data_IF_691343667993
#
_entry.id   IF_691343667993
#
_cell.length_a   1.000
_cell.length_b   1.000
_cell.length_c   1.000
_cell.angle_alpha   90.00
_cell.angle_beta   90.00
_cell.angle_gamma   90.00
#
_symmetry.space_group_name_H-M   'P 1'
#
loop_
_entity.id
_entity.type
_entity.pdbx_description
1 polymer ?
#
# COMPACT_ATOMS: atom_id res chain seq x y z
N UNK A 1 8.22 42.66 8.35
CA UNK A 1 7.69 41.35 8.65
C UNK A 1 8.39 41.03 10.13
N UNK A 2 7.47 40.94 11.29
CA UNK A 2 7.86 41.16 12.58
C UNK A 2 8.70 39.80 13.01
N UNK A 3 9.63 39.39 13.69
CA UNK A 3 9.89 38.13 14.06
C UNK A 3 9.09 36.78 15.17
N UNK A 4 8.53 37.63 15.53
CA UNK A 4 7.18 37.00 16.12
C UNK A 4 6.27 36.67 15.44
N UNK A 5 6.09 37.18 14.22
CA UNK A 5 4.81 36.78 12.91
C UNK A 5 5.59 35.57 12.99
N UNK A 6 6.42 35.32 12.50
CA UNK A 6 7.05 34.07 11.44
C UNK A 6 7.15 33.18 12.90
N UNK A 7 7.25 33.41 14.04
CA UNK A 7 7.49 32.23 14.69
C UNK A 7 6.04 31.78 15.50
N UNK A 8 4.96 32.55 15.16
CA UNK A 8 3.69 31.86 15.25
C UNK A 8 2.91 31.19 14.26
N UNK A 9 3.55 31.92 12.83
CA UNK A 9 3.11 31.14 11.70
C UNK A 9 3.77 29.55 11.34
N UNK A 10 5.20 29.49 11.80
CA UNK A 10 5.76 28.24 11.92
C UNK A 10 5.14 27.22 13.09
N UNK A 11 4.93 27.91 13.83
CA UNK A 11 3.83 26.71 14.97
C UNK A 11 2.81 26.61 14.47
N UNK A 12 1.89 27.55 14.11
CA UNK A 12 0.62 26.76 13.38
C UNK A 12 0.81 25.67 11.82
N UNK A 13 1.76 26.18 11.34
CA UNK A 13 2.09 25.19 10.30
C UNK A 13 2.31 23.44 10.44
N UNK A 14 2.90 23.82 11.77
CA UNK A 14 3.34 22.37 12.47
C UNK A 14 2.18 21.81 12.51
N UNK A 15 1.08 22.48 13.68
CA UNK A 15 -0.18 22.35 14.28
C UNK A 15 -0.88 21.68 13.02
N UNK A 16 -1.10 22.49 12.23
CA UNK A 16 -1.78 22.77 10.74
C UNK A 16 -1.76 20.64 10.07
N UNK A 17 -0.08 20.50 10.02
CA UNK A 17 0.14 19.32 9.16
C UNK A 17 -0.44 18.44 9.99
N UNK A 18 0.21 18.04 11.49
CA UNK A 18 -0.15 17.10 12.35
C UNK A 18 -1.70 16.49 12.45
N UNK A 19 -1.72 18.10 13.19
CA UNK A 19 -3.64 17.93 13.30
C UNK A 19 -4.55 18.87 12.49
N UNK A 20 -4.21 19.55 11.92
CA UNK A 20 -5.35 20.51 11.02
C UNK A 20 -5.71 19.81 10.20
N UNK A 21 -4.60 19.45 9.12
CA UNK A 21 -4.87 18.90 8.10
C UNK A 21 -5.74 17.34 8.26
N UNK A 22 -5.45 16.28 8.89
CA UNK A 22 -6.12 15.11 9.34
C UNK A 22 -7.34 15.56 9.93
N UNK A 23 -7.69 16.32 10.75
CA UNK A 23 -9.00 17.08 11.24
C UNK A 23 -9.91 16.87 10.13
N UNK A 24 -9.43 18.30 9.88
CA UNK A 24 -10.30 18.64 8.38
C UNK A 24 -10.78 17.68 7.09
N UNK A 25 -9.39 16.88 6.76
CA UNK A 25 -9.73 15.70 6.08
C UNK A 25 -10.96 14.44 6.16
N UNK A 26 -10.91 14.39 7.63
CA UNK A 26 -11.68 13.40 8.29
C UNK A 26 -12.95 14.38 8.25
N UNK A 27 -13.59 15.58 8.60
CA UNK A 27 -14.86 16.34 8.70
C UNK A 27 -14.83 16.33 7.40
N UNK A 28 -13.87 16.70 6.46
CA UNK A 28 -14.75 16.85 4.40
C UNK A 28 -15.14 15.28 4.24
N UNK A 29 -14.33 14.09 4.40
CA UNK A 29 -14.32 12.87 4.51
C UNK A 29 -15.76 12.59 5.13
N UNK A 30 -16.08 12.97 6.39
CA UNK A 30 -17.91 12.90 6.86
C UNK A 30 -18.54 13.54 6.14
N UNK A 31 -18.68 14.72 5.53
CA UNK A 31 -19.59 15.02 4.52
C UNK A 31 -19.95 14.71 3.16
N UNK A 32 -18.74 13.88 2.81
CA UNK A 32 -18.44 13.70 1.28
C UNK A 32 -18.29 12.73 1.13
N UNK A 33 -18.83 11.25 2.17
CA UNK A 33 -18.90 9.88 1.92
C UNK A 33 -19.40 9.82 1.18
N UNK A 34 -18.75 9.05 -0.22
CA UNK A 34 -19.05 8.90 -1.40
C UNK A 34 -19.31 6.67 -1.12
N UNK A 35 -20.05 6.41 -1.11
CA UNK A 35 -20.22 4.70 -0.38
C UNK A 35 -19.78 4.12 -1.88
N UNK A 36 -18.25 3.55 -1.68
CA UNK A 36 -17.61 2.93 -2.74
C UNK A 36 -19.06 1.62 -2.65
N UNK A 37 -19.37 0.92 -3.67
CA UNK A 37 -20.12 -0.32 -3.75
C UNK A 37 -18.72 -1.21 -3.80
N UNK A 38 -18.27 -1.80 -2.90
CA UNK A 38 -17.12 -2.70 -3.29
C UNK A 38 -18.50 -4.35 -3.26
N UNK A 39 -17.78 -4.84 -4.26
CA UNK A 39 -18.11 -6.14 -4.51
C UNK A 39 -17.14 -7.30 -4.03
N UNK A 40 -17.78 -7.94 -3.01
CA UNK A 40 -16.50 -8.83 -2.11
C UNK A 40 -16.66 -10.10 -3.11
N UNK A 41 -17.77 -10.32 -3.46
CA UNK A 41 -17.35 -11.85 -4.77
C UNK A 41 -16.86 -11.42 -6.26
N UNK A 42 -16.53 -10.15 -6.21
CA UNK A 42 -15.82 -10.01 -7.41
C UNK A 42 -14.15 -10.29 -7.15
N UNK A 43 -13.78 -11.59 -8.00
CA UNK A 43 -12.61 -11.84 -7.99
C UNK A 43 -12.28 -12.20 -9.67
N UNK A 44 -11.36 -11.32 -9.81
CA UNK A 44 -10.75 -11.11 -11.30
C UNK A 44 -9.80 -11.95 -11.67
N UNK A 45 -9.41 -12.44 -13.01
CA UNK A 45 -8.15 -12.66 -12.98
C UNK A 45 -6.59 -11.58 -12.40
N UNK A 46 -5.76 -12.63 -12.01
CA UNK A 46 -4.83 -11.64 -11.29
C UNK A 46 -3.58 -12.14 -11.59
N UNK A 47 -2.59 -11.37 -11.89
CA UNK A 47 -1.19 -12.06 -12.46
C UNK A 47 -0.15 -11.20 -11.43
N UNK A 48 0.35 -12.11 -10.25
CA UNK A 48 1.10 -11.61 -9.06
C UNK A 48 2.72 -12.03 -9.96
N UNK A 49 3.51 -11.29 -10.33
CA UNK A 49 4.91 -11.20 -10.37
C UNK A 49 5.60 -10.50 -9.21
N UNK A 50 6.88 -11.87 -8.57
CA UNK A 50 7.69 -12.02 -7.84
C UNK A 50 9.07 -11.88 -8.58
N UNK A 51 9.46 -10.54 -8.27
CA UNK A 51 11.37 -10.76 -8.55
C UNK A 51 12.04 -11.37 -7.33
N UNK A 52 13.07 -11.98 -8.21
CA UNK A 52 13.74 -12.94 -7.47
C UNK A 52 14.83 -12.96 -7.71
N UNK A 53 15.87 -12.41 -6.40
CA UNK A 53 17.43 -11.95 -6.87
C UNK A 53 18.22 -12.28 -5.94
N UNK A 54 18.94 -13.65 -5.89
CA UNK A 54 19.48 -14.12 -4.65
C UNK A 54 19.10 -14.53 -3.53
N UNK A 55 17.98 -15.25 -3.60
CA UNK A 55 16.97 -16.03 -2.98
C UNK A 55 16.56 -17.28 -2.70
N UNK A 56 17.24 -17.63 -2.76
CA UNK A 56 17.51 -19.08 -2.85
C UNK A 56 16.99 -19.73 -1.54
N UNK A 57 17.46 -19.30 -0.67
CA UNK A 57 17.31 -19.81 1.08
C UNK A 57 15.66 -19.45 1.91
N UNK A 58 15.00 -18.62 0.95
CA UNK A 58 13.99 -18.31 1.24
C UNK A 58 12.76 -18.14 0.41
N UNK A 59 13.25 -18.47 -0.99
CA UNK A 59 12.24 -19.00 -2.08
C UNK A 59 11.37 -20.19 -2.04
N UNK A 60 11.65 -20.93 -1.25
CA UNK A 60 10.76 -22.25 -0.85
C UNK A 60 9.54 -21.53 0.35
N UNK A 61 9.78 -20.69 0.88
CA UNK A 61 8.79 -20.53 2.14
C UNK A 61 8.17 -19.51 1.37
N UNK A 62 8.39 -18.41 0.49
CA UNK A 62 8.02 -17.59 -0.39
C UNK A 62 7.20 -18.37 -1.22
N UNK A 63 7.33 -19.39 -2.47
CA UNK A 63 6.56 -19.90 -3.44
C UNK A 63 5.11 -20.31 -2.24
N UNK A 64 5.57 -21.14 -0.79
CA UNK A 64 4.21 -22.08 -0.20
C UNK A 64 3.56 -20.82 0.19
N UNK A 65 4.01 -19.82 0.68
CA UNK A 65 3.15 -18.54 0.97
C UNK A 65 2.42 -18.54 0.11
N UNK A 66 3.08 -18.12 -0.94
CA UNK A 66 2.17 -17.61 -2.37
C UNK A 66 1.57 -18.67 -3.11
N UNK A 67 1.22 -20.18 -2.82
CA UNK A 67 0.44 -20.85 -2.99
C UNK A 67 -0.93 -21.15 -2.21
N UNK A 68 -0.73 -20.74 -1.17
CA UNK A 68 -1.39 -20.74 0.36
C UNK A 68 -2.33 -19.67 0.10
N UNK A 69 -2.56 -18.91 -0.54
CA UNK A 69 -3.06 -17.52 -0.84
C UNK A 69 -4.60 -17.78 -0.90
N UNK A 70 -5.77 -16.95 -0.03
CA UNK A 70 -7.09 -17.19 -0.41
C UNK A 70 -7.50 -16.63 -1.87
N UNK A 71 -7.50 -17.09 -2.64
CA UNK A 71 -7.84 -16.62 -4.28
C UNK A 71 -8.22 -18.28 -5.11
N UNK A 72 -9.33 -18.19 -5.78
CA UNK A 72 -9.19 -19.34 -6.69
C UNK A 72 -8.39 -19.28 -7.65
N UNK A 73 -7.83 -20.57 -7.65
CA UNK A 73 -6.48 -20.86 -8.43
C UNK A 73 -6.57 -20.64 -10.32
N UNK A 74 -7.74 -21.25 -10.69
CA UNK A 74 -8.47 -20.60 -11.71
C UNK A 74 -7.84 -19.30 -12.23
N UNK A 75 -8.02 -18.40 -11.21
CA UNK A 75 -7.93 -16.92 -11.00
C UNK A 75 -6.66 -16.40 -10.70
N UNK A 76 -6.10 -17.19 -10.54
CA UNK A 76 -4.49 -16.60 -10.09
C UNK A 76 -3.58 -17.01 -10.86
N UNK A 77 -2.57 -16.34 -11.64
CA UNK A 77 -1.40 -16.52 -12.45
C UNK A 77 -0.07 -16.21 -11.28
N UNK A 78 0.93 -17.09 -11.03
CA UNK A 78 1.85 -16.54 -10.43
C UNK A 78 3.04 -16.46 -11.58
N UNK A 79 4.28 -15.80 -11.54
CA UNK A 79 4.84 -15.61 -12.46
C UNK A 79 6.47 -15.32 -11.12
N UNK A 80 7.49 -16.08 -11.21
CA UNK A 80 8.70 -15.40 -10.12
C UNK A 80 9.50 -15.28 -11.63
N UNK A 81 10.07 -14.12 -11.55
CA UNK A 81 11.12 -13.38 -12.32
C UNK A 81 12.34 -13.67 -11.47
N UNK A 82 13.56 -13.88 -12.19
CA UNK A 82 14.52 -14.00 -11.63
C UNK A 82 15.27 -13.10 -12.65
N UNK A 83 15.87 -12.10 -12.29
CA UNK A 83 16.69 -11.11 -13.04
C UNK A 83 18.78 -11.24 -12.38
N UNK A 84 19.13 -11.48 -13.15
CA UNK A 84 20.92 -11.98 -12.88
C UNK A 84 21.27 -12.53 -11.78
N UNK A 85 20.31 -13.69 -10.98
CA UNK A 85 20.67 -14.67 -10.07
C UNK A 85 21.19 -15.20 -10.22
N UNK A 86 22.67 -14.96 -9.06
CA UNK A 86 23.90 -16.18 -8.65
C UNK A 86 24.03 -17.13 -8.11
N UNK A 87 22.40 -17.40 -7.44
CA UNK A 87 22.70 -18.64 -6.91
C UNK A 87 21.43 -19.15 -7.58
N UNK A 88 20.96 -20.64 -7.15
CA UNK A 88 20.28 -21.77 -7.69
C UNK A 88 19.20 -22.58 -7.05
#
# INVERSE_FOLDING_TARGET
>A
MKMLTIFWLSIISIFYTYLGYPLILSLVSFFRHKEVKRDITYLPPVTLIITVHNEESRIKEKIKNTLDLDYPQDRLQIIFASDASTDS
#
